data_IF_974804314851
#
_entry.id   IF_974804314851
#
_cell.length_a   1.000
_cell.length_b   1.000
_cell.length_c   1.000
_cell.angle_alpha   90.00
_cell.angle_beta   90.00
_cell.angle_gamma   90.00
#
_symmetry.space_group_name_H-M   'P 1'
#
loop_
_entity.id
_entity.type
_entity.pdbx_description
1 polymer ?
#
# COMPACT_ATOMS: atom_id res chain seq x y z
N UNK A 1 -5.93 -14.50 -10.41
CA UNK A 1 -5.16 -16.32 -10.71
C UNK A 1 -4.16 -15.07 -10.05
N UNK A 2 -3.33 -15.82 -8.46
CA UNK A 2 -1.83 -15.03 -7.91
C UNK A 2 -0.95 -15.15 -9.17
N UNK A 3 -1.05 -15.54 -10.18
CA UNK A 3 0.53 -15.84 -10.92
C UNK A 3 -0.11 -15.06 -11.75
N UNK A 4 -0.77 -14.68 -11.88
CA UNK A 4 -0.79 -13.15 -13.14
C UNK A 4 -1.45 -12.13 -12.48
N UNK A 5 -1.09 -11.73 -10.90
CA UNK A 5 -1.01 -10.59 -10.17
C UNK A 5 0.17 -9.93 -10.24
N UNK A 6 0.32 -8.93 -10.26
CA UNK A 6 1.60 -7.95 -10.69
C UNK A 6 2.16 -7.96 -9.46
N UNK A 7 1.35 -7.59 -8.24
CA UNK A 7 1.90 -7.51 -6.78
C UNK A 7 2.29 -8.75 -6.65
N UNK A 8 1.45 -10.19 -6.82
CA UNK A 8 1.94 -11.15 -5.80
C UNK A 8 3.55 -11.66 -6.64
N UNK A 9 3.59 -11.36 -8.10
CA UNK A 9 4.92 -11.51 -8.40
C UNK A 9 5.99 -10.49 -7.73
N UNK A 10 5.60 -9.28 -7.63
CA UNK A 10 6.68 -8.19 -6.92
C UNK A 10 6.90 -8.50 -5.75
N UNK A 11 5.68 -9.06 -4.88
CA UNK A 11 6.34 -9.88 -3.57
C UNK A 11 6.96 -10.86 -3.36
N UNK A 12 7.15 -11.66 -4.74
CA UNK A 12 7.82 -12.73 -4.88
C UNK A 12 9.22 -12.68 -5.26
N UNK A 13 9.08 -11.33 -5.46
CA UNK A 13 10.66 -10.56 -6.41
C UNK A 13 10.79 -11.44 -7.06
N UNK A 14 9.82 -11.82 -8.31
CA UNK A 14 9.84 -11.94 -9.91
C UNK A 14 9.69 -10.77 -10.97
N UNK A 15 9.48 -9.39 -10.27
CA UNK A 15 9.36 -8.06 -10.80
C UNK A 15 10.21 -7.39 -10.02
N UNK A 16 11.17 -6.78 -10.63
CA UNK A 16 11.61 -5.36 -10.04
C UNK A 16 10.57 -4.74 -9.68
N UNK A 17 11.06 -3.94 -8.06
CA UNK A 17 10.50 -2.91 -7.07
C UNK A 17 11.55 -2.43 -6.41
N UNK A 18 11.19 -0.73 -5.94
CA UNK A 18 12.25 -0.31 -5.27
C UNK A 18 11.36 -0.82 -3.82
N UNK A 19 12.26 -1.42 -3.29
CA UNK A 19 11.97 -1.62 -1.39
C UNK A 19 12.00 -1.49 -0.55
N UNK A 20 10.82 -0.58 0.14
CA UNK A 20 11.36 0.17 1.47
C UNK A 20 11.47 -0.54 3.38
N UNK A 21 10.44 -1.76 3.10
CA UNK A 21 10.18 -2.57 4.12
C UNK A 21 9.60 -4.26 3.58
N UNK A 22 9.94 -5.22 4.07
CA UNK A 22 8.89 -6.10 4.12
C UNK A 22 10.03 -7.26 5.36
N UNK A 23 8.47 -7.77 5.40
CA UNK A 23 8.47 -9.13 6.85
C UNK A 23 7.92 -10.26 6.02
N UNK A 24 7.30 -11.31 6.87
CA UNK A 24 6.67 -12.84 6.20
C UNK A 24 5.60 -12.19 5.62
N UNK A 25 5.07 -10.84 6.26
CA UNK A 25 3.04 -10.95 5.91
C UNK A 25 3.31 -9.52 4.84
N UNK A 26 4.12 -8.44 5.10
CA UNK A 26 3.54 -7.55 4.01
C UNK A 26 5.16 -6.78 3.38
N UNK A 27 5.05 -6.75 2.36
CA UNK A 27 5.87 -6.13 1.41
C UNK A 27 5.62 -4.41 1.14
N UNK A 28 6.42 -3.42 0.95
CA UNK A 28 5.85 -2.36 0.83
C UNK A 28 7.18 -1.51 -0.69
N UNK A 29 7.02 -0.72 -1.17
CA UNK A 29 7.72 -0.29 -2.15
C UNK A 29 7.02 0.66 -2.34
N UNK A 30 8.46 1.47 -3.55
CA UNK A 30 8.01 2.91 -3.59
C UNK A 30 6.93 2.92 -5.07
N UNK A 31 6.03 3.78 -5.32
CA UNK A 31 5.34 4.36 -6.43
C UNK A 31 6.20 4.35 -7.81
N UNK A 32 5.97 3.74 -8.69
CA UNK A 32 6.65 4.61 -10.37
C UNK A 32 6.21 5.74 -10.31
N UNK A 33 4.82 5.70 -10.08
CA UNK A 33 3.97 7.32 -10.73
C UNK A 33 4.03 7.70 -9.66
N UNK A 34 4.73 8.07 -8.52
CA UNK A 34 4.86 8.70 -7.16
C UNK A 34 3.69 10.17 -7.55
N UNK A 35 2.69 10.14 -6.72
CA UNK A 35 2.08 11.71 -6.36
C UNK A 35 2.09 12.39 -5.19
N UNK A 36 3.27 12.07 -4.39
CA UNK A 36 3.84 13.00 -3.18
C UNK A 36 5.16 12.82 -3.29
N UNK A 37 5.99 13.42 -3.09
CA UNK A 37 7.41 13.42 -2.82
C UNK A 37 8.11 12.21 -2.12
N UNK A 38 7.03 11.47 -1.10
CA UNK A 38 6.94 10.18 -0.53
C UNK A 38 5.75 9.15 -1.38
N UNK A 39 5.70 8.46 -1.63
CA UNK A 39 4.22 7.49 -2.38
C UNK A 39 4.87 5.98 -2.21
N UNK A 40 4.49 5.53 -1.18
CA UNK A 40 4.99 4.10 -1.03
C UNK A 40 3.91 3.06 -1.26
N UNK A 41 3.61 2.42 -1.68
CA UNK A 41 2.63 1.35 -1.78
C UNK A 41 2.88 -0.13 -0.59
N UNK A 42 2.17 -0.49 0.07
CA UNK A 42 2.02 -1.42 1.18
C UNK A 42 1.34 -2.48 0.86
N UNK A 43 1.93 -3.65 0.62
CA UNK A 43 0.64 -4.86 0.10
C UNK A 43 0.81 -6.28 0.89
N UNK A 44 -0.50 -6.94 1.28
CA UNK A 44 0.05 -8.05 1.98
C UNK A 44 0.34 -9.19 0.97
N UNK A 45 1.54 -10.02 1.38
CA UNK A 45 1.94 -10.82 0.44
C UNK A 45 0.30 -12.02 0.25
N UNK A 46 -0.59 -12.43 1.14
CA UNK A 46 -1.35 -12.94 0.81
C UNK A 46 -2.15 -12.15 -0.46
N UNK A 47 -2.87 -12.95 -1.66
CA UNK A 47 -3.83 -12.29 -2.39
C UNK A 47 -5.04 -11.84 -1.79
N UNK A 48 -5.39 -11.00 -1.71
CA UNK A 48 -6.68 -10.66 -1.68
C UNK A 48 -6.73 -9.50 -2.59
N UNK A 49 -8.10 -9.64 -3.15
CA UNK A 49 -8.52 -8.52 -4.40
C UNK A 49 -8.41 -7.05 -4.32
N UNK A 50 -9.49 -6.79 -3.24
CA UNK A 50 -9.97 -5.35 -2.96
C UNK A 50 -10.05 -5.37 -1.06
N UNK A 51 -10.48 -4.13 -0.72
CA UNK A 51 -11.38 -4.01 0.71
C UNK A 51 -12.09 -5.28 0.82
N UNK A 52 -12.96 -5.00 -0.22
CA UNK A 52 -14.58 -5.65 0.08
C UNK A 52 -14.15 -7.20 -0.45
N UNK A 53 -13.12 -8.00 -0.23
CA UNK A 53 -12.59 -9.24 -0.27
C UNK A 53 -11.74 -10.05 1.11
N UNK A 54 -11.42 -8.47 2.23
CA UNK A 54 -10.98 -8.73 3.03
C UNK A 54 -12.34 -9.75 4.11
N UNK A 55 -11.49 -10.55 4.73
CA UNK A 55 -12.55 -11.63 5.52
C UNK A 55 -11.95 -11.45 6.94
N UNK A 56 -12.52 -12.12 8.02
CA UNK A 56 -12.50 -12.03 9.26
C UNK A 56 -11.08 -12.56 9.52
N UNK A 57 -10.43 -13.41 8.61
CA UNK A 57 -8.97 -13.93 9.09
C UNK A 57 -8.09 -12.85 8.51
N UNK A 58 -8.13 -12.08 8.35
CA UNK A 58 -7.48 -10.51 7.43
C UNK A 58 -7.53 -9.71 8.23
N UNK A 59 -8.02 -9.30 9.10
CA UNK A 59 -8.53 -8.09 9.92
C UNK A 59 -7.24 -7.98 10.75
N UNK A 60 -6.63 -8.47 10.62
CA UNK A 60 -4.88 -8.31 11.63
C UNK A 60 -3.63 -8.07 10.96
N UNK A 61 -3.80 -8.65 8.98
CA UNK A 61 -3.07 -7.95 8.33
C UNK A 61 -3.28 -7.02 7.98
N UNK A 62 -4.56 -6.23 8.08
CA UNK A 62 -4.95 -5.34 7.68
C UNK A 62 -4.41 -3.84 8.36
N UNK A 63 -4.80 -4.39 9.85
CA UNK A 63 -4.32 -2.94 10.79
C UNK A 63 -2.54 -3.31 10.44
N UNK A 64 -2.08 -4.18 10.23
CA UNK A 64 -0.82 -4.37 10.40
C UNK A 64 -0.35 -3.59 9.28
N UNK A 65 -0.86 -3.22 7.90
CA UNK A 65 -0.52 -2.68 6.78
C UNK A 65 -0.55 -0.94 7.42
N UNK A 66 -1.54 -0.62 7.96
CA UNK A 66 -1.42 0.48 8.62
C UNK A 66 -0.70 0.89 9.66
N UNK A 67 -0.58 -0.07 10.34
CA UNK A 67 0.75 0.05 11.52
C UNK A 67 2.23 -0.06 10.59
N UNK A 68 2.55 -0.16 10.07
CA UNK A 68 3.71 -0.69 8.99
C UNK A 68 3.49 1.34 8.20
N UNK A 69 2.65 1.31 7.88
CA UNK A 69 2.49 2.72 7.08
C UNK A 69 2.94 3.83 8.01
N UNK A 70 2.30 3.81 9.25
CA UNK A 70 2.57 4.74 10.11
C UNK A 70 4.48 4.52 10.56
N UNK A 71 5.21 3.59 10.99
CA UNK A 71 6.00 3.85 11.45
C UNK A 71 7.22 3.81 9.96
N UNK A 72 6.61 4.02 8.74
CA UNK A 72 7.47 4.11 7.60
C UNK A 72 7.56 5.92 7.98
N UNK A 73 5.73 6.16 7.93
CA UNK A 73 5.92 7.48 8.12
C UNK A 73 7.00 8.07 8.62
N UNK A 74 6.87 7.96 10.15
CA UNK A 74 8.13 8.20 11.22
C UNK A 74 9.64 7.67 10.46
N UNK A 75 10.40 6.69 10.29
CA UNK A 75 11.30 6.35 9.58
C UNK A 75 11.51 7.63 8.74
N UNK A 76 10.67 8.13 7.57
CA UNK A 76 10.89 8.61 6.57
C UNK A 76 11.05 10.15 6.81
N UNK A 77 10.27 10.52 7.66
CA UNK A 77 10.71 12.02 8.39
C UNK A 77 9.21 12.92 7.87
N UNK A 78 8.44 12.44 8.20
CA UNK A 78 7.19 12.87 7.28
C UNK A 78 5.98 12.81 8.45
N UNK A 79 5.78 12.09 9.41
CA UNK A 79 4.91 11.91 10.81
C UNK A 79 4.44 12.71 11.42
N UNK A 80 5.25 14.12 11.69
CA UNK A 80 4.72 15.01 12.55
C UNK A 80 4.01 15.91 11.87
N UNK A 81 4.25 16.36 10.62
CA UNK A 81 3.30 17.16 9.70
C UNK A 81 2.22 16.36 8.68
N UNK A 82 2.15 15.12 8.64
CA UNK A 82 0.84 14.53 8.71
C UNK A 82 1.27 13.75 7.22
N UNK A 83 0.34 12.81 7.34
CA UNK A 83 0.35 11.81 5.57
C UNK A 83 -0.75 11.15 5.40
N UNK A 84 -1.24 10.65 4.25
CA UNK A 84 -2.76 10.29 3.75
C UNK A 84 -2.04 8.71 3.94
N UNK A 85 -3.49 8.18 3.75
CA UNK A 85 -3.26 6.77 4.04
C UNK A 85 -4.57 6.34 2.45
N UNK A 86 -4.58 5.72 2.14
CA UNK A 86 -5.58 6.02 0.73
C UNK A 86 -5.50 4.12 0.50
N UNK A 87 -6.87 3.26 0.12
CA UNK A 87 -7.02 2.61 -0.04
C UNK A 87 -8.23 2.68 -0.98
N UNK A 88 -8.01 2.48 -2.35
CA UNK A 88 -8.82 2.48 -3.30
C UNK A 88 -9.21 1.02 -3.65
N UNK A 89 -11.02 1.27 -4.02
CA UNK A 89 -11.82 0.33 -4.27
C UNK A 89 -12.39 0.14 -5.60
N UNK A 90 -12.33 -0.57 -5.76
CA UNK A 90 -12.95 -0.96 -7.76
C UNK A 90 -12.84 0.60 -8.67
N UNK A 91 -13.53 0.59 -9.84
CA UNK A 91 -12.75 1.31 -11.08
C UNK A 91 -13.27 2.72 -10.62
N UNK A 92 -14.58 3.22 -9.57
CA UNK A 92 -14.75 4.70 -9.61
C UNK A 92 -13.74 4.89 -8.56
N UNK A 93 -12.56 4.47 -7.72
CA UNK A 93 -12.04 4.67 -6.83
C UNK A 93 -10.55 5.05 -7.49
N UNK A 94 -10.51 4.42 -8.71
CA UNK A 94 -8.99 4.35 -9.48
C UNK A 94 -8.42 2.95 -9.52
N UNK A 95 -9.17 1.71 -9.00
CA UNK A 95 -8.09 0.85 -8.58
C UNK A 95 -7.80 0.16 -9.82
N UNK A 96 -6.79 -0.08 -10.50
CA UNK A 96 -5.96 -0.67 -11.63
C UNK A 96 -5.89 -2.39 -11.21
N UNK A 97 -4.70 -2.40 -9.87
CA UNK A 97 -4.51 -3.51 -9.12
C UNK A 97 -5.40 -4.65 -8.78
N UNK A 98 -5.95 -5.40 -8.56
CA UNK A 98 -6.86 -6.75 -8.09
C UNK A 98 -5.78 -7.24 -7.18
N UNK A 99 -4.98 -6.43 -6.08
CA UNK A 99 -4.46 -6.60 -5.06
C UNK A 99 -4.35 -5.81 -4.24
N UNK A 100 -5.12 -5.97 -3.36
CA UNK A 100 -5.60 -4.95 -1.88
C UNK A 100 -3.75 -4.29 -1.41
N UNK A 101 -3.91 -3.17 -1.88
CA UNK A 101 -2.83 -1.84 -1.26
C UNK A 101 -3.29 -0.93 -0.71
N UNK A 102 -2.15 -0.53 0.17
CA UNK A 102 -2.70 0.94 0.88
C UNK A 102 -1.52 1.85 0.54
N UNK A 103 -2.02 3.14 -0.15
CA UNK A 103 -0.54 4.28 -0.92
C UNK A 103 -0.14 4.86 0.20
N UNK A 104 0.38 4.86 0.97
CA UNK A 104 0.94 5.99 2.24
C UNK A 104 1.69 7.37 1.15
N UNK A 105 1.41 8.50 1.67
CA UNK A 105 1.55 9.38 0.29
C UNK A 105 2.06 10.71 1.97
N UNK A 106 3.13 11.32 1.48
CA UNK A 106 3.54 12.33 2.57
C UNK A 106 4.39 13.15 1.77
N UNK A 107 5.35 14.01 2.36
CA UNK A 107 6.40 15.07 2.19
C UNK A 107 5.22 16.25 1.48
N UNK A 108 4.06 16.44 1.67
CA UNK A 108 3.72 17.79 1.03
C UNK A 108 1.94 18.04 1.76
N UNK A 109 1.54 19.02 2.00
CA UNK A 109 0.08 19.38 1.97
C UNK A 109 -1.01 18.86 1.42
N UNK A 110 -1.69 17.87 1.62
CA UNK A 110 -3.15 17.64 0.90
C UNK A 110 -3.96 17.90 1.35
N UNK A 111 -5.30 18.14 0.57
CA UNK A 111 -6.40 19.27 0.52
C UNK A 111 -7.77 18.33 1.09
N UNK A 112 -8.45 18.90 1.15
CA UNK A 112 -10.45 18.33 1.24
C UNK A 112 -10.94 19.15 0.17
N UNK A 113 -11.97 18.35 -0.48
CA UNK A 113 -12.06 16.98 -0.40
C UNK A 113 -11.14 16.07 -1.03
N UNK A 114 -10.58 14.77 -0.58
CA UNK A 114 -9.43 14.00 -0.96
C UNK A 114 -9.24 13.71 -2.54
N UNK A 115 -10.57 13.56 -3.25
CA UNK A 115 -10.05 13.25 -4.74
C UNK A 115 -10.79 14.36 -5.55
#
# INVERSE_FOLDING_TARGET
MPGDCLFCRIAAKELPAKFVFENERIVAFADLHPQAPAHVQLIPRKHIASTLEVGEEDRAIVGELVQTAAGLARELGFADDGFRLVFNTNGAAGQSVYHLHLHLLGGRTFRWPPG
#
